data_IF_223486669781
#
_entry.id   IF_223486669781
#
_cell.length_a   1.000
_cell.length_b   1.000
_cell.length_c   1.000
_cell.angle_alpha   90.00
_cell.angle_beta   90.00
_cell.angle_gamma   90.00
#
_symmetry.space_group_name_H-M   'P 1'
#
loop_
_entity.id
_entity.type
_entity.pdbx_description
1 polymer ?
#
# COMPACT_ATOMS: atom_id res chain seq x y z
N UNK A 1 6.82 -8.60 -17.48
CA UNK A 1 7.54 -8.37 -16.11
C UNK A 1 6.74 -7.98 -15.00
N UNK A 2 6.56 -8.58 -14.15
CA UNK A 2 5.92 -8.72 -12.60
C UNK A 2 6.59 -7.44 -12.01
N UNK A 3 6.05 -5.81 -11.54
CA UNK A 3 6.62 -5.21 -10.26
C UNK A 3 6.17 -4.95 -9.47
N UNK A 4 6.97 -5.10 -8.52
CA UNK A 4 6.34 -4.90 -6.79
C UNK A 4 6.28 -2.94 -6.74
N UNK A 5 5.76 -2.71 -6.16
CA UNK A 5 5.07 -1.31 -5.29
C UNK A 5 5.01 -1.21 -4.10
N UNK A 6 5.67 -0.66 -3.63
CA UNK A 6 5.86 -0.05 -1.81
C UNK A 6 4.78 1.13 -1.81
N UNK A 7 3.91 1.63 -1.11
CA UNK A 7 2.95 3.13 -0.61
C UNK A 7 3.43 3.17 0.97
N UNK A 8 4.33 3.92 1.07
CA UNK A 8 4.35 4.12 2.71
C UNK A 8 3.27 5.57 2.83
N UNK A 9 2.69 5.42 3.80
CA UNK A 9 1.68 6.49 4.30
C UNK A 9 0.41 5.78 3.43
N UNK A 10 -0.23 4.54 3.22
CA UNK A 10 -1.47 4.27 2.56
C UNK A 10 -2.25 4.63 2.57
N UNK A 11 -2.47 5.12 3.95
CA UNK A 11 -4.02 5.84 4.11
C UNK A 11 -4.19 7.39 4.07
N UNK A 12 -3.24 8.19 3.10
CA UNK A 12 -3.14 9.38 2.76
C UNK A 12 -4.29 9.26 1.77
N UNK A 13 -4.75 10.63 1.56
CA UNK A 13 -5.71 10.92 0.76
C UNK A 13 -5.09 11.34 -0.92
N UNK A 14 -3.85 11.15 -1.76
CA UNK A 14 -3.18 10.39 -2.64
C UNK A 14 -3.51 9.27 -3.17
N UNK A 15 -3.15 8.32 -1.94
CA UNK A 15 -2.85 7.14 -1.99
C UNK A 15 -4.83 6.10 -2.11
N UNK A 16 -5.33 6.57 -1.72
CA UNK A 16 -6.90 6.82 -1.93
C UNK A 16 -7.19 6.50 -3.30
N UNK A 17 -6.76 7.88 -4.20
CA UNK A 17 -7.11 7.79 -5.47
C UNK A 17 -6.16 7.19 -6.41
N UNK A 18 -4.70 6.86 -6.09
CA UNK A 18 -3.69 6.37 -6.64
C UNK A 18 -3.86 4.70 -6.43
N UNK A 19 -4.18 4.16 -5.46
CA UNK A 19 -4.52 2.58 -5.56
C UNK A 19 -5.07 1.77 -6.16
N UNK A 20 -6.38 2.50 -6.39
CA UNK A 20 -7.15 1.61 -7.06
C UNK A 20 -6.80 1.52 -8.81
N UNK A 21 -6.16 2.97 -9.21
CA UNK A 21 -5.69 3.26 -10.68
C UNK A 21 -4.31 1.85 -10.59
N UNK A 22 -3.53 1.93 -8.89
CA UNK A 22 -2.41 0.96 -9.41
C UNK A 22 -3.02 -0.73 -9.71
N UNK A 23 -4.02 -0.68 -8.90
CA UNK A 23 -4.92 -2.01 -8.58
C UNK A 23 -5.28 -2.93 -9.99
N UNK A 24 -5.76 -1.55 -10.96
CA UNK A 24 -6.32 -2.09 -12.33
C UNK A 24 -5.10 -2.76 -13.12
N UNK A 25 -3.59 -2.66 -12.76
CA UNK A 25 -3.01 -2.54 -13.54
C UNK A 25 -2.38 -4.36 -13.02
N UNK A 26 -2.28 -5.34 -14.18
CA UNK A 26 -2.26 -7.04 -13.86
C UNK A 26 -1.12 -7.33 -13.42
N UNK A 27 -0.06 -6.58 -13.72
CA UNK A 27 1.43 -6.60 -13.49
C UNK A 27 2.38 -6.39 -12.34
N UNK A 28 1.63 -5.48 -11.85
CA UNK A 28 1.62 -4.81 -10.53
C UNK A 28 1.24 -5.53 -8.78
N UNK A 29 2.11 -5.86 -7.81
CA UNK A 29 1.79 -6.28 -6.79
C UNK A 29 2.42 -5.11 -6.04
N UNK A 30 1.38 -4.50 -5.20
CA UNK A 30 1.17 -3.60 -4.52
C UNK A 30 1.27 -4.16 -2.81
N UNK A 31 2.11 -3.21 -2.18
CA UNK A 31 2.17 -3.23 -0.65
C UNK A 31 1.96 -2.37 0.25
N UNK A 32 0.99 -1.66 0.97
CA UNK A 32 1.01 -1.25 1.64
C UNK A 32 1.06 -0.69 2.72
N UNK A 33 2.08 0.42 3.16
CA UNK A 33 2.28 0.48 4.49
C UNK A 33 1.65 1.41 5.05
N UNK A 34 1.65 1.74 6.60
CA UNK A 34 1.21 3.18 7.01
C UNK A 34 0.58 2.42 8.79
N UNK A 35 0.72 3.41 9.13
CA UNK A 35 0.21 3.41 10.86
C UNK A 35 -1.24 1.83 11.37
N UNK A 36 -2.34 2.19 10.02
CA UNK A 36 -3.52 1.50 10.43
C UNK A 36 -3.47 0.57 8.74
N UNK A 37 -2.44 0.27 8.38
CA UNK A 37 -2.56 0.00 7.01
C UNK A 37 -3.59 -1.14 6.64
N UNK A 38 -3.08 -2.48 7.73
CA UNK A 38 -4.65 -3.36 8.21
C UNK A 38 -6.13 -2.81 8.36
N UNK A 39 -6.51 -1.76 8.34
CA UNK A 39 -7.79 -1.84 8.09
C UNK A 39 -8.18 -0.80 6.69
N UNK A 40 -6.96 -0.85 6.17
CA UNK A 40 -7.31 -0.37 4.90
C UNK A 40 -8.26 -1.27 4.12
N UNK A 41 -9.45 -0.28 2.97
CA UNK A 41 -10.73 -1.48 2.50
C UNK A 41 -10.05 -1.93 1.33
N UNK A 42 -8.51 -1.84 0.74
CA UNK A 42 -7.94 -2.94 -0.34
C UNK A 42 -8.32 -3.96 -0.16
N UNK A 43 -8.40 -5.11 -1.83
CA UNK A 43 -7.90 -5.91 -1.74
C UNK A 43 -6.99 -6.50 -2.56
N UNK A 44 -6.54 -7.94 -2.69
CA UNK A 44 -5.72 -8.44 -3.45
C UNK A 44 -4.14 -7.69 -3.66
N UNK A 45 -3.66 -7.00 -2.18
CA UNK A 45 -2.62 -5.95 -1.48
C UNK A 45 -2.02 -6.94 -0.73
N UNK A 46 -0.92 -6.57 -0.09
CA UNK A 46 -0.27 -6.86 1.02
C UNK A 46 -0.61 -5.42 1.60
N UNK A 47 -0.84 -5.65 3.19
CA UNK A 47 -1.00 -4.60 3.95
C UNK A 47 0.36 -5.06 5.22
N UNK A 48 0.78 -3.81 5.41
CA UNK A 48 1.80 -3.72 6.75
C UNK A 48 1.78 -2.50 7.77
N UNK A 49 1.36 -2.70 8.88
CA UNK A 49 1.07 -1.80 9.48
C UNK A 49 2.19 -1.18 10.34
N UNK A 50 3.04 0.10 10.67
CA UNK A 50 4.02 0.19 11.33
C UNK A 50 4.07 1.53 11.20
N UNK A 51 4.45 2.12 11.66
CA UNK A 51 5.64 3.64 11.36
C UNK A 51 6.63 3.86 11.00
N UNK A 52 6.44 4.48 9.71
CA UNK A 52 7.88 4.78 8.87
C UNK A 52 9.15 5.66 9.43
N UNK A 53 9.01 6.33 10.47
CA UNK A 53 9.73 7.00 11.50
C UNK A 53 10.26 5.84 12.68
N UNK A 54 10.13 4.31 12.53
CA UNK A 54 10.54 3.56 13.35
C UNK A 54 11.07 2.49 12.74
N UNK A 55 12.64 2.48 12.75
CA UNK A 55 13.66 1.34 12.41
C UNK A 55 13.36 -0.04 12.88
N UNK A 56 12.62 -0.73 13.48
CA UNK A 56 12.10 -1.82 14.16
C UNK A 56 11.03 -2.54 13.70
N UNK A 57 10.12 -1.87 13.06
CA UNK A 57 8.80 -2.15 12.67
C UNK A 57 9.14 -2.80 10.94
#
# INVERSE_FOLDING_TARGET
MSKNILIIGAGGQIPQVLIPLLQEQPDLHLTLFGRYAADLPYTNVTKVSGDAGNLTD
#
